data_IF_346561470315
#
_entry.id   IF_346561470315
#
_cell.length_a   1.000
_cell.length_b   1.000
_cell.length_c   1.000
_cell.angle_alpha   90.00
_cell.angle_beta   90.00
_cell.angle_gamma   90.00
#
_symmetry.space_group_name_H-M   'P 1'
#
loop_
_entity.id
_entity.type
_entity.pdbx_description
1 polymer ?
#
# COMPACT_ATOMS: atom_id res chain seq x y z
N UNK A 1 -9.10 -32.12 -23.12
CA UNK A 1 -8.71 -31.50 -21.75
C UNK A 1 -7.76 -30.58 -22.14
N UNK A 2 -8.33 -29.21 -22.22
CA UNK A 2 -6.97 -28.20 -22.36
C UNK A 2 -6.81 -28.04 -21.20
N UNK A 3 -5.51 -27.70 -20.62
CA UNK A 3 -4.78 -27.48 -19.54
C UNK A 3 -5.44 -26.00 -18.83
N UNK A 4 -5.35 -26.40 -17.61
CA UNK A 4 -5.67 -25.20 -16.44
C UNK A 4 -4.15 -23.86 -17.03
N UNK A 5 -4.92 -23.30 -17.71
CA UNK A 5 -4.08 -21.98 -17.71
C UNK A 5 -4.46 -20.97 -16.61
N UNK A 6 -3.84 -20.62 -15.86
CA UNK A 6 -3.98 -19.85 -14.41
C UNK A 6 -4.25 -18.24 -15.17
N UNK A 7 -5.34 -17.64 -15.11
CA UNK A 7 -6.22 -16.80 -15.36
C UNK A 7 -5.44 -15.90 -14.90
N UNK A 8 -4.75 -14.84 -15.18
CA UNK A 8 -3.92 -13.71 -14.44
C UNK A 8 -4.97 -12.55 -14.63
N UNK A 9 -5.58 -12.83 -13.06
CA UNK A 9 -6.75 -12.04 -12.72
C UNK A 9 -5.81 -10.49 -12.79
N UNK A 10 -6.45 -9.67 -13.80
CA UNK A 10 -6.07 -7.89 -12.97
C UNK A 10 -7.06 -7.56 -12.26
N UNK A 11 -5.93 -7.40 -11.41
CA UNK A 11 -6.85 -6.44 -10.04
C UNK A 11 -7.49 -5.11 -10.22
N UNK A 12 -7.90 -4.81 -11.81
CA UNK A 12 -8.57 -3.58 -12.18
C UNK A 12 -9.66 -3.97 -12.30
N UNK A 13 -9.98 -5.34 -12.74
CA UNK A 13 -11.53 -5.96 -13.18
C UNK A 13 -12.20 -6.07 -11.88
N UNK A 14 -13.65 -5.51 -11.50
CA UNK A 14 -14.29 -5.78 -10.98
C UNK A 14 -14.93 -7.11 -10.54
N UNK A 15 -14.72 -7.59 -9.07
CA UNK A 15 -15.05 -8.55 -8.74
C UNK A 15 -17.01 -8.93 -9.28
N UNK A 16 -17.25 -9.84 -9.83
CA UNK A 16 -18.37 -10.61 -10.15
C UNK A 16 -18.63 -11.85 -10.07
N UNK A 17 -20.04 -12.17 -9.28
CA UNK A 17 -20.30 -13.29 -9.26
C UNK A 17 -21.91 -13.60 -9.25
N UNK A 18 -22.08 -14.71 -10.39
CA UNK A 18 -23.30 -14.66 -10.72
C UNK A 18 -24.51 -16.01 -10.34
N UNK A 19 -25.69 -16.14 -10.04
CA UNK A 19 -26.52 -17.20 -9.67
C UNK A 19 -26.57 -17.93 -11.48
N UNK A 20 -26.29 -18.73 -11.74
CA UNK A 20 -26.45 -18.69 -13.26
C UNK A 20 -27.55 -20.18 -13.17
N UNK A 21 -27.76 -21.16 -12.31
CA UNK A 21 -28.93 -21.86 -11.91
C UNK A 21 -28.99 -22.25 -10.60
N UNK A 22 -30.42 -23.23 -10.19
CA UNK A 22 -30.46 -23.65 -9.23
C UNK A 22 -30.75 -25.26 -9.34
N UNK A 23 -30.28 -26.27 -8.39
CA UNK A 23 -30.64 -27.29 -8.55
C UNK A 23 -31.00 -28.27 -7.21
N UNK A 24 -32.52 -29.00 -7.35
CA UNK A 24 -33.36 -29.65 -6.00
C UNK A 24 -32.33 -30.84 -5.95
N UNK A 25 -31.92 -30.83 -4.71
CA UNK A 25 -31.50 -32.46 -3.96
C UNK A 25 -32.22 -32.75 -2.96
N UNK A 26 -32.60 -34.07 -2.64
CA UNK A 26 -33.49 -34.41 -1.68
C UNK A 26 -33.60 -34.15 -0.40
N UNK A 27 -32.52 -33.56 0.03
CA UNK A 27 -33.06 -32.46 1.11
C UNK A 27 -32.72 -30.54 1.15
N UNK A 28 -32.03 -30.37 0.11
CA UNK A 28 -31.96 -28.98 -0.05
C UNK A 28 -31.77 -28.32 -1.29
N UNK A 29 -32.20 -27.09 -1.47
CA UNK A 29 -31.68 -26.39 -2.96
C UNK A 29 -30.10 -25.83 -3.07
N UNK A 30 -29.53 -26.08 -3.82
CA UNK A 30 -28.22 -25.79 -4.41
C UNK A 30 -28.26 -24.80 -5.43
N UNK A 31 -27.33 -23.46 -5.41
CA UNK A 31 -27.15 -22.44 -6.53
C UNK A 31 -25.94 -22.54 -6.77
N UNK A 32 -25.81 -22.73 -8.22
CA UNK A 32 -24.74 -22.77 -8.54
C UNK A 32 -24.22 -21.29 -9.46
N UNK A 33 -23.00 -20.86 -8.75
CA UNK A 33 -22.40 -19.31 -8.94
C UNK A 33 -21.43 -19.50 -9.83
N UNK A 34 -21.42 -18.43 -10.96
CA UNK A 34 -19.96 -18.40 -11.89
C UNK A 34 -19.49 -16.91 -11.02
N UNK A 35 -17.88 -17.59 -11.12
CA UNK A 35 -17.13 -16.61 -11.39
C UNK A 35 -16.00 -16.64 -11.67
N UNK A 36 -14.79 -17.08 -11.44
CA UNK A 36 -13.69 -17.21 -12.17
C UNK A 36 -14.09 -19.13 -12.28
N UNK A 37 -14.40 -19.64 -11.71
CA UNK A 37 -14.85 -21.28 -11.36
C UNK A 37 -16.39 -21.11 -11.10
N UNK A 38 -16.88 -22.14 -11.47
CA UNK A 38 -17.98 -22.54 -10.91
C UNK A 38 -18.22 -23.13 -9.43
N UNK A 39 -19.17 -22.30 -8.65
CA UNK A 39 -19.26 -22.91 -6.81
C UNK A 39 -20.73 -22.84 -7.20
N UNK A 40 -20.69 -24.29 -6.21
CA UNK A 40 -22.11 -24.63 -5.84
C UNK A 40 -21.96 -24.37 -4.29
N UNK A 41 -23.13 -23.61 -3.92
CA UNK A 41 -23.40 -22.95 -2.19
C UNK A 41 -24.80 -23.51 -2.10
N UNK A 42 -25.23 -23.70 -0.82
CA UNK A 42 -26.78 -23.82 -0.52
C UNK A 42 -27.30 -22.38 0.43
N UNK A 43 -28.27 -22.22 0.58
CA UNK A 43 -28.83 -20.99 1.39
C UNK A 43 -27.99 -21.25 2.96
N UNK A 44 -27.43 -22.38 3.49
CA UNK A 44 -27.22 -21.38 4.62
C UNK A 44 -25.78 -21.64 4.38
N UNK A 45 -25.11 -21.38 3.39
CA UNK A 45 -23.57 -21.58 3.46
C UNK A 45 -23.72 -19.83 3.46
N UNK A 46 -24.55 -19.15 2.34
CA UNK A 46 -24.67 -17.64 2.75
C UNK A 46 -24.99 -17.03 3.91
N UNK A 47 -25.83 -17.98 5.09
CA UNK A 47 -26.53 -17.44 5.66
C UNK A 47 -24.44 -17.47 6.63
N UNK A 48 -24.27 -18.92 6.76
CA UNK A 48 -22.51 -18.75 7.59
C UNK A 48 -21.90 -17.39 6.79
N UNK A 49 -21.84 -17.06 5.72
CA UNK A 49 -21.10 -15.81 5.04
C UNK A 49 -21.69 -15.01 6.02
N UNK A 50 -23.15 -14.07 5.72
CA UNK A 50 -23.50 -13.23 6.51
C UNK A 50 -23.02 -12.97 7.87
N UNK A 51 -23.21 -14.24 8.67
CA UNK A 51 -22.75 -14.01 10.33
C UNK A 51 -21.17 -13.75 9.83
N UNK A 52 -20.68 -14.32 9.21
CA UNK A 52 -18.91 -13.62 9.46
C UNK A 52 -18.77 -12.06 9.00
N UNK A 53 -19.94 -11.88 8.66
CA UNK A 53 -19.84 -10.21 7.58
C UNK A 53 -19.90 -9.14 8.87
N UNK A 54 -21.19 -9.74 9.96
CA UNK A 54 -21.69 -9.17 10.51
C UNK A 54 -21.01 -8.43 11.74
N UNK A 55 -19.51 -8.98 11.90
CA UNK A 55 -18.89 -8.11 12.85
C UNK A 55 -18.38 -6.77 11.75
N UNK A 56 -18.28 -6.64 10.54
CA UNK A 56 -17.70 -5.65 9.42
C UNK A 56 -19.01 -4.56 10.14
N UNK A 57 -20.30 -4.73 10.53
CA UNK A 57 -21.50 -3.68 10.88
C UNK A 57 -22.22 -3.00 9.26
N UNK A 58 -22.22 -4.32 8.51
CA UNK A 58 -22.66 -3.90 7.48
C UNK A 58 -23.94 -4.57 7.06
N UNK A 59 -24.87 -4.09 6.72
CA UNK A 59 -26.09 -4.06 6.50
C UNK A 59 -26.60 -4.72 5.35
N UNK A 60 -26.50 -6.22 5.03
CA UNK A 60 -26.70 -7.09 3.86
C UNK A 60 -27.94 -7.77 3.87
N UNK A 61 -28.34 -7.43 2.50
CA UNK A 61 -29.86 -7.99 1.91
C UNK A 61 -29.74 -9.96 2.13
N UNK A 62 -29.82 -9.77 3.24
CA UNK A 62 -29.64 -11.37 3.13
C UNK A 62 -31.31 -11.84 3.44
N UNK A 63 -31.96 -12.89 2.41
CA UNK A 63 -33.43 -12.88 2.65
C UNK A 63 -33.11 -13.83 3.84
N UNK A 64 -34.56 -14.04 4.39
CA UNK A 64 -34.71 -14.66 5.75
C UNK A 64 -34.58 -16.27 5.17
N UNK A 65 -34.46 -17.00 6.79
CA UNK A 65 -34.53 -18.37 6.65
C UNK A 65 -36.14 -19.04 7.36
N UNK A 66 -36.47 -19.47 6.16
CA UNK A 66 -37.73 -20.56 7.09
C UNK A 66 -37.46 -21.33 7.76
N UNK A 67 -38.07 -22.17 8.54
CA UNK A 67 -38.43 -23.05 10.15
C UNK A 67 -38.28 -24.69 9.42
N UNK A 68 -39.33 -23.81 8.31
CA UNK A 68 -39.48 -25.52 6.94
C UNK A 68 -39.16 -25.06 5.82
N UNK A 69 -38.44 -26.20 5.21
CA UNK A 69 -38.34 -26.07 3.62
C UNK A 69 -38.99 -26.16 2.74
N UNK A 70 -39.32 -24.78 1.74
CA UNK A 70 -39.87 -24.62 0.69
C UNK A 70 -39.53 -24.42 -0.45
N UNK A 71 -39.67 -25.57 -1.22
CA UNK A 71 -39.31 -26.20 -3.06
C UNK A 71 -40.24 -25.45 -3.90
N UNK A 72 -41.24 -24.78 -3.36
CA UNK A 72 -41.99 -24.20 -4.24
C UNK A 72 -41.33 -23.38 -5.53
N UNK A 73 -41.69 -23.34 -6.93
CA UNK A 73 -40.96 -22.66 -7.74
C UNK A 73 -40.51 -20.92 -7.70
N UNK A 74 -41.89 -20.29 -7.23
CA UNK A 74 -41.72 -18.77 -6.98
C UNK A 74 -40.89 -18.67 -5.96
N UNK A 75 -40.98 -19.28 -4.89
CA UNK A 75 -40.45 -19.12 -3.77
C UNK A 75 -38.50 -18.99 -3.93
N UNK A 76 -38.26 -20.10 -4.61
CA UNK A 76 -36.88 -20.27 -4.95
C UNK A 76 -36.17 -19.33 -5.96
N UNK A 77 -37.45 -18.79 -7.05
CA UNK A 77 -37.06 -17.75 -8.08
C UNK A 77 -36.90 -16.45 -7.15
N UNK A 78 -37.70 -16.13 -6.09
CA UNK A 78 -37.87 -14.96 -5.72
C UNK A 78 -36.43 -14.69 -4.23
N UNK A 79 -35.91 -16.18 -3.91
CA UNK A 79 -34.83 -16.13 -3.56
C UNK A 79 -33.74 -16.16 -4.04
N UNK A 80 -33.63 -16.62 -5.04
CA UNK A 80 -32.16 -16.61 -6.14
C UNK A 80 -31.88 -14.90 -6.33
N UNK A 81 -32.95 -14.03 -6.54
CA UNK A 81 -32.61 -12.83 -7.15
C UNK A 81 -32.20 -12.49 -6.03
N UNK A 82 -32.68 -12.13 -4.30
CA UNK A 82 -32.37 -11.50 -3.11
C UNK A 82 -30.72 -12.46 -3.12
N UNK A 83 -30.45 -13.22 -3.15
CA UNK A 83 -29.34 -13.70 -2.68
C UNK A 83 -28.36 -13.08 -4.30
N UNK A 84 -28.52 -13.10 -5.41
CA UNK A 84 -27.76 -12.39 -6.40
C UNK A 84 -27.83 -10.86 -6.08
N UNK A 85 -28.85 -10.18 -5.74
CA UNK A 85 -28.30 -8.93 -4.91
C UNK A 85 -27.50 -8.69 -4.02
N UNK A 86 -27.43 -9.57 -2.65
CA UNK A 86 -26.95 -9.81 -1.74
C UNK A 86 -24.97 -10.21 -2.34
N UNK A 87 -25.13 -10.83 -3.22
CA UNK A 87 -23.56 -11.03 -3.89
C UNK A 87 -22.91 -9.60 -4.36
N UNK A 88 -24.06 -9.50 -5.45
CA UNK A 88 -23.37 -8.14 -6.10
C UNK A 88 -22.99 -7.16 -5.01
N UNK A 89 -23.85 -6.71 -3.90
CA UNK A 89 -23.06 -5.95 -2.51
C UNK A 89 -21.33 -6.39 -2.12
N UNK A 90 -21.91 -7.86 -1.91
CA UNK A 90 -20.49 -8.02 -1.56
C UNK A 90 -18.99 -7.74 -2.30
N UNK A 91 -19.47 -8.03 -3.53
CA UNK A 91 -18.47 -7.76 -4.94
C UNK A 91 -18.05 -6.39 -4.90
N UNK A 92 -19.72 -5.74 -4.88
CA UNK A 92 -19.25 -3.83 -4.90
C UNK A 92 -18.26 -3.51 -4.20
N UNK A 93 -18.59 -4.10 -2.41
CA UNK A 93 -17.97 -3.50 -1.07
C UNK A 93 -16.20 -3.70 -1.48
N UNK A 94 -15.41 -2.05 -1.79
CA UNK A 94 -14.26 -2.37 -1.91
C UNK A 94 -13.30 -3.33 -0.34
N UNK A 95 -13.97 -2.93 0.30
CA UNK A 95 -12.94 -3.44 2.16
C UNK A 95 -13.61 -5.00 1.79
N UNK A 96 -14.67 -6.03 1.19
CA UNK A 96 -14.63 -7.67 1.33
C UNK A 96 -14.69 -7.85 -0.22
N UNK A 97 -14.41 -7.00 -1.26
CA UNK A 97 -14.04 -7.39 -2.87
C UNK A 97 -12.30 -7.88 -2.89
N UNK A 98 -11.87 -7.00 -2.15
CA UNK A 98 -10.27 -7.24 -2.12
C UNK A 98 -9.71 -8.44 -0.90
N UNK A 99 -11.27 -8.90 -0.20
CA UNK A 99 -10.45 -9.86 0.87
C UNK A 99 -10.14 -11.21 0.56
N UNK A 100 -8.98 -11.69 0.40
CA UNK A 100 -8.51 -13.15 0.48
C UNK A 100 -9.22 -13.91 1.83
N UNK A 101 -9.24 -15.14 1.82
CA UNK A 101 -9.50 -16.01 3.04
C UNK A 101 -8.71 -16.02 3.88
N UNK A 102 -7.74 -14.76 4.38
CA UNK A 102 -7.01 -14.41 4.98
C UNK A 102 -6.70 -12.97 5.13
N UNK A 103 -8.15 -11.81 5.04
CA UNK A 103 -7.73 -10.80 5.41
C UNK A 103 -8.12 -10.16 7.14
N UNK A 104 -7.46 -9.26 7.33
CA UNK A 104 -7.47 -8.99 8.71
C UNK A 104 -8.00 -7.43 8.90
N UNK A 105 -9.00 -6.94 9.43
CA UNK A 105 -9.30 -5.84 9.86
C UNK A 105 -8.32 -4.78 10.87
N UNK A 106 -8.05 -3.77 10.57
CA UNK A 106 -7.43 -3.30 11.76
C UNK A 106 -8.12 -2.28 11.90
N UNK A 107 -8.65 -2.12 13.38
CA UNK A 107 -9.70 -1.14 14.13
C UNK A 107 -8.44 -0.69 14.92
N UNK A 108 -8.28 0.82 14.57
CA UNK A 108 -7.64 1.86 15.50
C UNK A 108 -8.47 2.90 16.04
N UNK A 109 -8.00 3.46 17.10
CA UNK A 109 -8.75 4.56 17.54
C UNK A 109 -8.51 5.95 16.81
N UNK A 110 -9.86 6.34 16.84
CA UNK A 110 -9.82 7.71 15.99
C UNK A 110 -8.74 8.74 16.16
N UNK A 111 -8.07 9.30 15.96
CA UNK A 111 -7.51 10.95 16.20
C UNK A 111 -7.49 11.84 15.16
N UNK A 112 -8.31 12.90 16.49
CA UNK A 112 -8.22 13.84 15.87
C UNK A 112 -7.44 14.74 15.25
N UNK A 113 -6.26 15.04 15.04
CA UNK A 113 -5.29 15.64 15.06
C UNK A 113 -4.70 15.48 13.80
N UNK A 114 -5.28 13.84 13.17
CA UNK A 114 -4.96 13.39 11.89
C UNK A 114 -3.61 13.33 11.63
N UNK A 115 -2.77 13.06 10.39
CA UNK A 115 -1.60 13.02 9.94
C UNK A 115 -1.06 14.69 9.49
N UNK A 116 0.57 13.94 9.49
CA UNK A 116 1.40 14.60 8.74
C UNK A 116 0.66 15.18 7.28
N UNK A 117 0.02 14.67 6.69
CA UNK A 117 -0.61 15.17 5.44
C UNK A 117 -1.71 15.81 5.27
N UNK A 118 -2.40 15.24 6.49
CA UNK A 118 -3.83 16.20 6.93
C UNK A 118 -3.26 17.85 7.50
N UNK A 119 -2.25 17.64 8.01
CA UNK A 119 -1.91 19.24 8.94
C UNK A 119 -1.02 20.06 7.85
N UNK A 120 -0.41 19.67 6.21
CA UNK A 120 0.30 20.38 5.32
C UNK A 120 -0.70 20.60 4.39
N UNK A 121 -1.98 19.60 4.07
CA UNK A 121 -2.76 19.65 3.26
C UNK A 121 -3.99 21.04 3.82
N UNK A 122 -3.46 21.08 5.39
CA UNK A 122 -4.61 21.86 5.94
C UNK A 122 -6.44 21.55 5.62
N UNK A 123 -5.99 20.06 6.11
CA UNK A 123 -7.37 19.53 5.94
C UNK A 123 -7.69 18.70 7.71
N UNK A 124 -8.74 18.28 7.66
CA UNK A 124 -9.43 17.47 8.69
C UNK A 124 -9.66 16.14 8.29
N UNK A 125 -9.43 15.56 9.43
CA UNK A 125 -9.34 13.55 9.13
C UNK A 125 -10.69 13.41 8.45
N UNK A 126 -11.63 14.01 8.84
CA UNK A 126 -13.03 13.64 9.19
C UNK A 126 -13.95 14.33 7.47
N UNK A 127 -13.07 15.37 6.69
CA UNK A 127 -12.91 15.73 5.74
C UNK A 127 -13.00 14.47 4.48
N UNK A 128 -14.31 14.48 3.06
CA UNK A 128 -14.26 14.12 2.28
C UNK A 128 -12.19 13.88 1.42
N UNK A 129 -11.49 12.83 1.16
CA UNK A 129 -10.47 12.43 0.88
C UNK A 129 -10.08 13.01 -0.73
N UNK A 130 -10.76 12.56 -1.35
CA UNK A 130 -11.01 12.76 -2.68
C UNK A 130 -11.34 14.55 -3.02
N UNK A 131 -12.01 15.40 -2.48
CA UNK A 131 -12.06 16.44 -2.67
C UNK A 131 -10.80 17.14 -2.16
N UNK A 132 -10.05 16.58 -1.05
CA UNK A 132 -9.45 17.56 -0.23
C UNK A 132 -7.48 17.55 -1.04
N UNK A 133 -7.79 16.24 -1.18
CA UNK A 133 -6.46 15.55 -1.08
C UNK A 133 -5.78 15.37 -2.49
N UNK A 134 -7.16 15.03 -3.86
CA UNK A 134 -6.99 14.83 -4.79
C UNK A 134 -6.78 16.45 -5.53
N UNK A 135 -7.15 17.19 -5.36
CA UNK A 135 -6.92 18.55 -5.77
C UNK A 135 -7.33 20.10 -4.63
N UNK A 136 -6.36 19.92 -3.98
CA UNK A 136 -6.06 20.59 -2.46
C UNK A 136 -5.93 22.06 -2.61
N UNK A 137 -6.89 23.19 -1.52
CA UNK A 137 -7.25 24.07 -1.98
C UNK A 137 -5.64 24.90 -1.08
N UNK A 138 -5.42 24.72 -0.67
CA UNK A 138 -3.97 25.21 0.37
C UNK A 138 -3.31 23.94 0.25
N UNK A 139 -1.59 24.37 -0.07
CA UNK A 139 -0.73 23.40 0.41
C UNK A 139 0.54 24.41 1.33
N UNK A 140 0.60 24.05 2.53
CA UNK A 140 1.77 24.70 3.38
C UNK A 140 2.36 23.39 3.97
N UNK A 141 3.60 23.60 3.64
CA UNK A 141 4.78 23.28 4.83
C UNK A 141 4.76 23.52 6.06
N UNK A 142 5.41 22.30 6.74
CA UNK A 142 5.33 22.53 8.22
C UNK A 142 6.42 23.84 8.88
N UNK A 143 5.90 23.95 10.18
CA UNK A 143 6.88 25.37 10.75
C UNK A 143 8.36 24.60 11.33
N UNK A 144 9.12 25.50 11.32
CA UNK A 144 10.50 25.14 11.30
C UNK A 144 10.65 24.03 12.69
N UNK A 145 10.84 24.09 13.62
CA UNK A 145 10.47 23.42 14.86
C UNK A 145 9.71 22.17 14.57
N UNK A 146 8.76 22.21 14.14
CA UNK A 146 7.47 21.31 13.58
C UNK A 146 8.26 20.00 12.92
N UNK A 147 9.47 20.36 11.85
CA UNK A 147 9.86 20.04 10.72
C UNK A 147 11.45 19.36 11.56
N UNK A 148 11.98 20.19 12.18
CA UNK A 148 13.19 19.70 13.33
C UNK A 148 12.64 18.37 14.42
N UNK A 149 11.33 18.27 14.77
CA UNK A 149 11.19 17.79 15.80
C UNK A 149 10.60 16.26 15.06
N UNK A 150 10.02 16.45 13.72
CA UNK A 150 9.15 15.54 13.49
C UNK A 150 10.15 14.69 12.20
N UNK A 151 11.20 14.96 11.76
CA UNK A 151 12.28 14.54 11.36
C UNK A 151 12.59 13.19 11.73
N UNK A 152 12.80 14.27 13.41
CA UNK A 152 13.76 13.48 13.85
C UNK A 152 13.63 12.61 14.58
N UNK A 153 12.30 12.23 15.14
CA UNK A 153 10.86 11.31 16.07
C UNK A 153 11.20 9.82 14.58
N UNK A 154 11.37 10.31 13.27
CA UNK A 154 10.60 9.88 12.33
C UNK A 154 12.07 8.77 12.01
N UNK A 155 13.08 9.76 11.72
CA UNK A 155 14.59 8.81 11.83
C UNK A 155 14.93 7.52 12.75
N UNK A 156 14.52 8.10 14.28
CA UNK A 156 14.99 7.27 15.06
C UNK A 156 13.42 6.14 15.13
N UNK A 157 12.56 6.40 14.70
CA UNK A 157 11.44 5.23 14.61
C UNK A 157 11.94 3.97 13.41
N UNK A 158 12.68 4.53 12.27
CA UNK A 158 13.26 4.30 11.24
C UNK A 158 14.73 3.12 11.90
N UNK A 159 15.37 4.10 12.47
CA UNK A 159 16.67 3.53 13.08
C UNK A 159 16.29 2.23 13.72
N UNK A 160 15.42 2.18 14.84
CA UNK A 160 14.98 1.53 16.07
C UNK A 160 14.32 0.36 15.30
N UNK A 161 13.97 0.61 13.86
CA UNK A 161 13.46 -0.80 13.51
C UNK A 161 14.38 -1.40 12.30
N UNK A 162 15.16 -0.48 11.95
CA UNK A 162 16.47 -1.48 11.40
C UNK A 162 16.81 -1.90 12.00
N UNK A 163 17.47 -1.44 12.77
CA UNK A 163 18.14 -2.22 14.30
C UNK A 163 17.37 -3.11 14.51
N UNK A 164 16.66 -3.71 14.55
CA UNK A 164 15.74 -4.99 14.76
C UNK A 164 15.30 -6.13 13.39
N UNK A 165 16.53 -5.25 12.02
CA UNK A 165 16.20 -6.26 11.12
C UNK A 165 14.66 -6.02 10.47
N UNK A 166 13.80 -4.89 10.41
CA UNK A 166 12.47 -4.86 10.22
C UNK A 166 11.95 -3.80 9.63
N UNK A 167 13.01 -3.31 8.26
CA UNK A 167 12.90 -1.79 7.62
C UNK A 167 11.09 -1.34 7.45
N UNK A 168 10.42 -0.38 7.88
CA UNK A 168 9.44 0.28 7.35
C UNK A 168 9.06 0.15 5.90
N UNK A 169 9.18 0.71 4.85
CA UNK A 169 9.15 0.37 3.50
C UNK A 169 8.20 1.41 2.30
N UNK A 170 7.21 1.87 3.57
CA UNK A 170 6.16 3.11 3.21
C UNK A 170 6.37 4.12 3.85
N UNK A 171 7.27 4.78 4.32
CA UNK A 171 7.18 6.14 4.74
C UNK A 171 6.47 7.11 3.72
N UNK A 172 5.23 7.59 4.54
CA UNK A 172 4.83 9.20 3.51
C UNK A 172 4.26 9.49 4.90
N UNK A 173 3.36 10.66 4.17
CA UNK A 173 2.73 12.25 5.51
C UNK A 173 1.89 11.25 5.85
N UNK A 174 0.89 10.50 5.28
CA UNK A 174 0.04 10.03 5.38
C UNK A 174 0.36 8.39 6.93
N UNK A 175 1.14 8.57 7.01
CA UNK A 175 1.49 7.31 8.24
C UNK A 175 2.05 7.91 9.00
N UNK A 176 2.46 9.25 9.53
CA UNK A 176 3.02 9.99 10.33
C UNK A 176 1.73 10.50 10.98
N UNK A 177 1.60 10.02 12.10
CA UNK A 177 0.19 10.13 12.82
C UNK A 177 0.84 11.65 14.04
N UNK A 178 0.09 12.42 14.21
CA UNK A 178 0.13 13.23 15.34
C UNK A 178 -0.31 13.22 16.49
N UNK A 179 0.46 13.52 17.47
CA UNK A 179 0.40 13.50 18.92
C UNK A 179 0.57 14.44 19.86
N UNK A 180 0.30 15.57 19.79
CA UNK A 180 1.13 16.83 20.57
C UNK A 180 2.24 17.20 19.56
N UNK A 181 3.15 17.46 20.08
CA UNK A 181 4.37 17.78 19.78
C UNK A 181 4.97 16.22 19.31
N UNK A 182 4.28 15.65 19.27
CA UNK A 182 5.09 14.08 19.37
C UNK A 182 4.41 13.38 17.49
N UNK A 183 5.12 12.42 17.04
CA UNK A 183 4.60 11.77 15.96
C UNK A 183 4.54 10.41 15.99
N UNK A 184 3.73 9.27 15.56
CA UNK A 184 3.52 7.90 14.82
C UNK A 184 3.64 7.49 14.09
N UNK A 185 4.38 6.56 13.57
CA UNK A 185 4.48 6.05 12.64
C UNK A 185 3.27 4.60 12.66
N UNK A 186 2.41 4.81 11.44
CA UNK A 186 1.46 3.90 11.24
C UNK A 186 1.30 2.80 10.14
N UNK A 187 0.93 1.25 10.85
CA UNK A 187 0.86 0.67 9.46
C UNK A 187 2.07 -0.59 9.80
N UNK A 188 2.91 -0.38 10.83
CA UNK A 188 4.07 -1.47 10.72
C UNK A 188 3.72 -2.73 10.57
N UNK A 189 2.39 -3.62 10.50
CA UNK A 189 1.75 -4.54 10.00
C UNK A 189 2.41 -4.40 8.43
N UNK A 190 2.36 -3.44 7.69
CA UNK A 190 2.62 -3.82 5.97
C UNK A 190 4.38 -3.90 6.13
N UNK A 191 5.12 -3.53 6.89
CA UNK A 191 6.57 -3.76 6.70
C UNK A 191 6.60 -5.64 6.28
N UNK A 192 5.76 -6.71 6.75
CA UNK A 192 5.91 -7.72 6.81
C UNK A 192 5.43 -8.11 5.30
N UNK A 193 4.96 -7.54 4.67
CA UNK A 193 4.68 -7.39 3.10
C UNK A 193 5.26 -7.21 2.21
N UNK A 194 5.99 -6.07 2.53
CA UNK A 194 7.10 -4.90 2.24
C UNK A 194 8.29 -5.43 2.92
N UNK A 195 9.25 -5.99 2.32
CA UNK A 195 10.65 -6.19 2.56
C UNK A 195 11.17 -5.51 1.93
N UNK A 196 11.72 -4.01 2.30
CA UNK A 196 12.54 -3.54 1.42
C UNK A 196 13.78 -3.28 2.19
N UNK A 197 15.01 -2.52 1.80
CA UNK A 197 16.06 -2.15 2.13
C UNK A 197 15.79 -0.67 2.63
N UNK A 198 16.54 -0.79 3.53
CA UNK A 198 16.82 0.80 3.82
C UNK A 198 17.28 2.17 3.21
N UNK A 199 18.09 1.39 2.15
CA UNK A 199 17.45 3.06 1.03
C UNK A 199 16.21 2.98 0.36
N UNK A 200 15.37 1.94 0.47
CA UNK A 200 13.77 2.55 0.41
C UNK A 200 13.29 3.94 1.51
N UNK A 201 13.53 3.04 2.96
CA UNK A 201 13.18 4.08 3.45
C UNK A 201 13.77 5.64 3.87
N UNK A 202 15.17 5.41 3.41
CA UNK A 202 15.86 6.92 3.32
C UNK A 202 15.25 7.31 1.89
N UNK A 203 14.78 6.69 0.75
CA UNK A 203 14.38 7.57 -0.15
C UNK A 203 12.70 8.26 -0.19
N UNK A 204 12.01 7.28 0.41
CA UNK A 204 10.56 7.68 1.28
C UNK A 204 10.95 8.85 2.17
N UNK A 205 11.83 8.58 3.03
CA UNK A 205 11.98 9.76 3.58
C UNK A 205 12.52 11.55 3.12
N UNK A 206 13.13 11.46 2.13
CA UNK A 206 13.26 12.50 0.99
C UNK A 206 12.19 12.75 1.00
N UNK A 207 11.24 12.36 0.16
CA UNK A 207 10.12 12.46 -0.20
C UNK A 207 9.34 13.13 0.51
N UNK A 208 9.07 12.59 2.28
CA UNK A 208 8.61 13.08 3.54
C UNK A 208 8.82 14.44 3.98
N UNK A 209 10.75 15.18 3.60
CA UNK A 209 11.12 16.32 4.42
C UNK A 209 10.69 17.24 2.77
N UNK A 210 10.37 16.74 1.74
CA UNK A 210 10.16 17.66 0.73
C UNK A 210 8.80 18.24 1.05
N UNK A 211 7.64 16.98 1.60
CA UNK A 211 6.32 17.25 1.91
C UNK A 211 6.07 18.51 3.03
N UNK A 212 7.28 18.27 4.16
CA UNK A 212 7.36 19.18 5.32
C UNK A 212 7.54 20.33 5.05
N UNK A 213 8.40 20.72 4.11
CA UNK A 213 9.14 21.87 3.55
C UNK A 213 8.34 22.66 2.47
N UNK A 214 7.66 21.68 1.72
CA UNK A 214 6.41 22.34 0.62
C UNK A 214 6.27 23.78 1.02
N UNK A 215 6.54 24.79 0.23
CA UNK A 215 5.88 25.97 -0.07
C UNK A 215 6.36 27.00 0.81
N UNK A 216 7.29 26.30 1.49
CA UNK A 216 8.67 27.25 2.51
C UNK A 216 10.03 27.57 2.51
N UNK A 217 10.30 26.40 1.26
CA UNK A 217 11.66 26.78 1.04
C UNK A 217 12.63 28.74 1.15
N UNK A 218 11.39 28.97 0.34
CA UNK A 218 11.83 30.77 0.57
C UNK A 218 11.84 31.51 1.58
N UNK A 219 11.27 31.21 2.88
CA UNK A 219 10.81 31.39 4.27
C UNK A 219 12.33 31.38 5.18
N UNK A 220 13.47 30.03 4.96
CA UNK A 220 13.93 29.45 5.66
C UNK A 220 15.15 30.44 5.44
N UNK A 221 15.83 30.71 6.44
CA UNK A 221 17.47 31.41 5.95
C UNK A 221 18.32 30.37 5.33
N UNK A 222 18.90 31.38 4.19
CA UNK A 222 19.54 31.18 3.21
C UNK A 222 20.81 29.53 3.49
N UNK A 223 21.07 29.71 4.97
CA UNK A 223 21.83 28.28 5.40
C UNK A 223 21.06 27.14 5.58
N UNK A 224 19.74 27.37 6.10
CA UNK A 224 18.79 26.68 6.28
C UNK A 224 18.41 25.55 4.86
N UNK A 225 18.18 26.63 3.98
CA UNK A 225 17.30 26.51 3.05
C UNK A 225 18.63 25.58 1.87
N UNK A 226 20.00 25.89 2.05
CA UNK A 226 20.71 25.15 1.11
C UNK A 226 20.83 23.62 1.86
N UNK A 227 20.96 23.39 3.29
CA UNK A 227 20.98 22.49 3.53
C UNK A 227 19.76 21.22 3.78
N UNK A 228 18.69 21.73 3.93
CA UNK A 228 17.05 21.23 3.26
C UNK A 228 18.10 20.38 1.82
N UNK A 229 18.30 21.43 1.14
CA UNK A 229 18.27 21.42 -0.62
C UNK A 229 19.71 19.96 -0.68
N UNK A 230 20.40 19.84 0.51
CA UNK A 230 21.50 19.23 0.50
C UNK A 230 21.02 17.81 0.81
N UNK A 231 20.13 17.91 1.89
CA UNK A 231 19.33 16.04 2.24
C UNK A 231 18.60 15.64 1.07
N UNK A 232 17.48 16.47 0.51
CA UNK A 232 17.20 16.19 -0.25
C UNK A 232 18.09 15.79 -1.91
N UNK A 233 19.01 16.29 -1.67
CA UNK A 233 19.57 15.80 -3.14
C UNK A 233 20.10 14.26 -2.77
N UNK A 234 20.79 14.09 -1.66
CA UNK A 234 21.05 12.97 -1.00
C UNK A 234 20.32 11.90 -0.61
N UNK A 235 19.10 12.24 -0.89
CA UNK A 235 17.96 11.14 -0.43
C UNK A 235 17.42 10.85 -1.77
N UNK A 236 16.77 11.49 -2.65
CA UNK A 236 16.07 12.05 -3.65
C UNK A 236 16.83 11.46 -4.95
N UNK A 237 18.76 12.04 -5.20
CA UNK A 237 19.30 12.02 -6.50
C UNK A 237 19.25 10.19 -6.78
N UNK A 238 19.26 10.49 -8.30
CA UNK A 238 19.91 9.19 -9.22
C UNK A 238 21.08 8.39 -8.85
N UNK A 239 22.03 9.37 -8.00
CA UNK A 239 23.47 8.74 -7.30
C UNK A 239 22.96 8.36 -6.34
N UNK A 240 21.92 8.81 -4.80
CA UNK A 240 21.84 8.45 -3.58
C UNK A 240 21.77 7.30 -3.43
N UNK A 241 21.12 6.42 -4.39
CA UNK A 241 20.76 5.19 -4.19
C UNK A 241 22.11 4.26 -4.80
N UNK A 242 23.25 4.80 -5.27
CA UNK A 242 24.57 3.91 -5.62
C UNK A 242 25.27 4.62 -4.92
N UNK A 243 25.75 5.08 -4.21
CA UNK A 243 26.70 5.20 -3.69
C UNK A 243 26.67 4.93 -1.90
N UNK A 244 25.58 4.30 -1.37
CA UNK A 244 25.42 4.01 0.13
C UNK A 244 25.83 4.76 0.92
N UNK A 245 25.72 6.05 1.09
CA UNK A 245 26.04 7.22 1.51
C UNK A 245 24.91 7.34 2.48
N UNK A 246 24.09 7.25 1.71
CA UNK A 246 23.17 8.19 2.84
C UNK A 246 21.88 7.24 3.36
N UNK A 247 22.73 6.92 4.77
CA UNK A 247 21.75 5.87 5.49
C UNK A 247 20.99 6.83 6.58
N UNK A 248 20.05 5.65 7.34
CA UNK A 248 19.27 6.60 8.33
C UNK A 248 20.31 6.73 9.31
N UNK A 249 21.12 6.08 10.11
CA UNK A 249 22.68 6.75 10.89
C UNK A 249 23.27 7.87 10.79
N UNK A 250 23.49 7.97 8.89
CA UNK A 250 24.30 9.56 8.59
C UNK A 250 22.93 10.56 8.35
N UNK A 251 21.98 10.65 8.64
CA UNK A 251 20.92 11.64 8.15
C UNK A 251 20.88 12.15 9.58
N UNK A 252 20.66 10.95 10.74
CA UNK A 252 20.65 11.30 12.31
C UNK A 252 21.70 11.96 12.63
N UNK A 253 22.92 12.15 11.95
CA UNK A 253 23.75 13.10 12.40
C UNK A 253 24.49 13.96 11.46
N UNK A 254 23.92 14.38 10.58
CA UNK A 254 23.65 15.58 10.12
C UNK A 254 23.28 16.84 11.03
N UNK A 255 24.42 17.73 10.94
CA UNK A 255 24.33 18.58 12.21
C UNK A 255 22.85 20.07 11.70
N UNK A 256 22.52 19.52 10.96
CA UNK A 256 20.85 20.05 10.49
C UNK A 256 19.97 19.83 12.04
N UNK A 257 19.86 20.93 12.51
CA UNK A 257 18.80 21.04 13.61
C UNK A 257 18.47 19.58 15.16
N UNK A 258 20.12 19.91 15.23
CA UNK A 258 20.39 19.06 16.09
C UNK A 258 19.86 19.71 17.71
N UNK A 259 19.49 20.70 17.34
CA UNK A 259 18.74 21.48 19.25
C UNK A 259 17.57 21.24 19.50
N UNK A 260 17.80 19.77 18.94
CA UNK A 260 16.00 18.80 19.30
C UNK A 260 16.05 17.83 20.50
N UNK A 261 16.33 18.43 21.84
CA UNK A 261 15.76 17.40 22.49
C UNK A 261 14.85 16.71 22.87
N UNK A 262 14.60 15.10 22.26
CA UNK A 262 14.09 14.60 22.40
C UNK A 262 13.59 13.92 23.96
N UNK A 263 12.28 13.70 24.55
CA UNK A 263 12.50 13.27 25.84
C UNK A 263 10.94 11.83 25.73
N UNK A 264 12.88 10.82 25.45
CA UNK A 264 12.22 10.01 25.56
C UNK A 264 12.06 9.29 27.20
N UNK A 265 10.65 9.15 27.59
CA UNK A 265 10.73 8.29 29.24
C UNK A 265 10.58 7.10 29.10
N UNK A 266 10.33 6.35 28.36
CA UNK A 266 10.09 4.97 28.14
C UNK A 266 11.01 4.39 26.89
N UNK A 267 11.66 2.74 27.57
CA UNK A 267 12.35 2.15 26.80
C UNK A 267 11.19 1.41 25.36
N UNK A 268 11.42 1.85 24.44
CA UNK A 268 10.69 0.84 23.87
C UNK A 268 10.37 -0.02 23.18
N UNK A 269 9.41 -1.15 23.49
CA UNK A 269 9.36 -2.75 23.49
C UNK A 269 9.05 -2.50 22.20
N UNK A 270 9.52 -3.98 21.17
CA UNK A 270 9.12 -4.23 20.48
C UNK A 270 10.09 -5.80 20.25
N UNK A 271 8.77 -6.97 20.01
CA UNK A 271 9.22 -8.33 20.40
C UNK A 271 8.62 -8.63 18.96
N UNK A 272 9.28 -9.52 18.36
CA UNK A 272 9.05 -9.99 17.04
C UNK A 272 9.37 -11.41 17.13
N UNK A 273 8.15 -12.65 17.10
CA UNK A 273 8.35 -13.52 17.36
C UNK A 273 9.74 -14.31 16.17
N UNK A 274 10.69 -15.25 16.69
CA UNK A 274 12.05 -15.82 16.12
C UNK A 274 11.11 -16.10 14.48
N UNK A 275 10.41 -17.16 14.40
CA UNK A 275 10.45 -17.51 13.46
C UNK A 275 9.38 -16.48 12.47
N UNK A 276 9.17 -15.71 12.89
CA UNK A 276 8.67 -14.27 11.91
C UNK A 276 9.82 -13.73 11.42
N UNK A 277 10.74 -13.40 12.42
CA UNK A 277 12.21 -12.72 12.40
C UNK A 277 12.57 -13.38 11.10
N UNK A 278 12.88 -14.42 11.22
CA UNK A 278 13.37 -15.66 10.04
C UNK A 278 12.71 -15.79 8.47
N UNK A 279 11.39 -15.41 8.78
CA UNK A 279 10.91 -15.47 7.76
C UNK A 279 11.10 -14.43 7.21
N UNK A 280 11.32 -12.89 7.66
CA UNK A 280 11.33 -11.94 6.81
C UNK A 280 12.82 -11.77 6.49
N UNK A 281 13.74 -11.93 6.81
CA UNK A 281 15.18 -12.57 6.78
C UNK A 281 15.15 -13.32 5.11
N UNK A 282 14.41 -14.41 4.98
CA UNK A 282 14.38 -14.86 3.83
C UNK A 282 13.35 -14.52 2.92
N UNK A 283 12.72 -13.98 3.29
CA UNK A 283 11.67 -13.32 1.81
C UNK A 283 12.45 -11.89 1.46
N UNK A 284 13.70 -10.99 2.25
CA UNK A 284 14.64 -9.89 2.22
C UNK A 284 15.59 -10.44 1.10
N UNK A 285 16.00 -11.80 1.29
CA UNK A 285 17.02 -12.46 0.59
C UNK A 285 16.44 -12.71 -0.64
N UNK A 286 15.32 -13.22 -0.67
CA UNK A 286 14.49 -13.37 -1.89
C UNK A 286 14.15 -12.22 -2.91
N UNK A 287 13.90 -11.35 -2.53
CA UNK A 287 13.83 -9.98 -3.20
C UNK A 287 14.92 -9.37 -3.70
N UNK A 288 16.02 -9.43 -2.75
CA UNK A 288 17.40 -8.88 -3.55
C UNK A 288 17.85 -9.92 -4.45
N UNK A 289 17.71 -10.79 -4.50
CA UNK A 289 18.07 -11.88 -5.67
C UNK A 289 17.20 -11.81 -6.85
N UNK A 290 15.81 -11.56 -6.81
CA UNK A 290 15.22 -10.86 -7.41
C UNK A 290 15.58 -9.79 -8.36
N UNK A 291 15.41 -8.61 -7.86
CA UNK A 291 15.80 -7.63 -8.11
C UNK A 291 17.71 -7.47 -8.80
N UNK A 292 18.48 -8.37 -8.46
CA UNK A 292 19.68 -8.35 -9.49
C UNK A 292 19.38 -9.05 -10.41
N UNK A 293 18.13 -10.21 -10.39
CA UNK A 293 18.80 -10.66 -11.48
C UNK A 293 17.63 -10.40 -12.26
N UNK A 294 16.61 -9.05 -12.29
CA UNK A 294 15.92 -8.38 -13.18
C UNK A 294 16.91 -7.39 -13.41
N UNK A 295 17.76 -6.71 -12.66
CA UNK A 295 18.87 -5.97 -13.17
C UNK A 295 19.84 -6.52 -14.36
N UNK A 296 20.40 -7.84 -14.05
CA UNK A 296 20.91 -8.34 -15.37
C UNK A 296 20.31 -8.35 -16.57
N UNK A 297 18.86 -8.65 -16.34
CA UNK A 297 18.10 -8.63 -17.42
C UNK A 297 18.05 -7.90 -18.39
N UNK A 298 17.90 -6.29 -17.38
CA UNK A 298 17.59 -5.20 -18.56
C UNK A 298 19.02 -4.30 -18.96
N UNK A 299 19.74 -4.93 -18.21
CA UNK A 299 21.50 -4.59 -18.89
C UNK A 299 21.31 -5.90 -19.79
N UNK A 300 21.32 -6.44 -20.08
CA UNK A 300 21.21 -7.64 -21.40
C UNK A 300 20.48 -6.95 -22.77
N UNK A 301 19.13 -6.57 -22.38
CA UNK A 301 18.57 -6.43 -23.41
C UNK A 301 18.73 -5.15 -23.67
N UNK A 302 19.20 -3.69 -23.00
CA UNK A 302 20.14 -2.77 -23.61
C UNK A 302 21.15 -3.04 -24.08
N UNK A 303 21.83 -4.25 -23.49
CA UNK A 303 22.99 -4.71 -24.72
C UNK A 303 23.13 -5.18 -26.12
N UNK A 304 21.65 -5.60 -25.90
CA UNK A 304 21.08 -6.20 -27.47
C UNK A 304 20.18 -5.56 -27.93
N UNK A 305 19.70 -4.02 -27.60
CA UNK A 305 19.22 -3.30 -28.39
C UNK A 305 19.88 -1.90 -29.03
N UNK A 306 21.34 -1.57 -28.19
CA UNK A 306 22.36 -0.63 -28.68
C UNK A 306 22.71 -1.12 -29.89
N UNK A 307 22.83 -1.95 -30.55
CA UNK A 307 23.37 -2.31 -32.17
C UNK A 307 21.88 -2.33 -32.76
N UNK A 308 20.82 -2.69 -32.21
CA UNK A 308 19.56 -2.02 -33.32
C UNK A 308 19.60 -1.11 -33.78
N UNK A 309 19.99 0.24 -33.37
CA UNK A 309 19.88 1.87 -33.11
C UNK A 309 20.85 1.87 -33.97
N UNK A 310 21.93 1.72 -33.91
CA UNK A 310 23.05 1.83 -34.96
C UNK A 310 22.87 1.43 -36.67
N UNK A 311 22.01 0.23 -36.24
CA UNK A 311 21.87 -0.61 -37.92
C UNK A 311 20.71 -0.02 -38.70
N UNK A 312 19.76 0.89 -37.89
CA UNK A 312 18.80 1.74 -38.74
C UNK A 312 19.16 3.08 -38.89
N UNK A 313 20.09 3.03 -38.71
CA UNK A 313 20.94 4.58 -38.39
C UNK A 313 21.94 4.61 -39.83
N UNK A 314 22.40 3.45 -39.85
CA UNK A 314 23.31 3.56 -41.14
C UNK A 314 22.80 2.67 -42.92
N UNK A 315 21.15 2.09 -42.46
CA UNK A 315 20.25 1.50 -43.84
C UNK A 315 19.64 2.62 -44.16
N UNK A 316 19.28 3.76 -42.79
CA UNK A 316 18.94 5.02 -43.01
C UNK A 316 19.54 6.22 -43.91
N UNK A 317 21.02 6.02 -43.69
CA UNK A 317 21.80 6.61 -44.22
C UNK A 317 22.53 5.87 -45.78
N UNK A 318 21.97 4.77 -45.98
CA UNK A 318 22.03 4.45 -46.92
C UNK A 318 20.98 4.61 -48.25
N UNK A 319 20.05 4.85 -47.59
CA UNK A 319 19.03 4.84 -48.27
C UNK A 319 18.90 6.11 -49.03
N UNK A 320 18.97 7.16 -47.83
CA UNK A 320 19.08 8.52 -48.14
C UNK A 320 20.28 9.21 -49.71
N UNK A 321 21.43 7.93 -49.58
CA UNK A 321 22.46 8.41 -50.47
C UNK A 321 22.36 7.61 -51.73
N UNK A 322 20.82 6.79 -52.11
CA UNK A 322 19.99 6.18 -53.26
C UNK A 322 19.84 7.07 -53.53
N UNK A 323 18.78 7.95 -53.06
CA UNK A 323 17.37 8.43 -52.97
C UNK A 323 18.12 10.12 -53.82
N UNK A 324 19.07 10.46 -53.44
CA UNK A 324 20.16 11.92 -53.87
C UNK A 324 20.89 11.57 -55.39
#
# INVERSE_FOLDING_TARGET
>A
KPPASKVLLDNTVPLTAAIEANQSLQSHMEYIIWKIAEIVRRYSDFDLLNNSLQIAGLSLPLPPKKLIGNMDREFIGGRQKVLQNYLNIITTNHILSNSNKSSALLIRMFNEQGTLKDLIYKVKPKDPFLRDYCNPKKIQGLELQQIKTYRQQVLEVLKFLLDKGFPYGHLHASNVLLEGDTCQLLDLENSLKINTLESVDVHCFGHLLYEMTTARLDSFSPALSMAVVAMLESTLSCEACKDGRSTVSWLLQMPLFCDVLLTTSKKPQFKIPTKLKEASSIAKECIEKRLIDEQKQVHQHQRLMRPQSHHGSEEERKQRKIIA
#
